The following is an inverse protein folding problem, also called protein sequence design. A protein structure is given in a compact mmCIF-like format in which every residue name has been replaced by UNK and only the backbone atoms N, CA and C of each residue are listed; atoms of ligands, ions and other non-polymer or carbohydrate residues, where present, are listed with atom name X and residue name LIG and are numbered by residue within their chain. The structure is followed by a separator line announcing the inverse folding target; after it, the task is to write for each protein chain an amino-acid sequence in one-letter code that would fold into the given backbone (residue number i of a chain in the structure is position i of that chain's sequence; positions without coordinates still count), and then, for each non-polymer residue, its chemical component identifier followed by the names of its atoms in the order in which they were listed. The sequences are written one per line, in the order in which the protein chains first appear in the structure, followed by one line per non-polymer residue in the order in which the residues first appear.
data_IF_083872436299
#
_entry.id   IF_083872436299
#
_cell.length_a   1.000
_cell.length_b   1.000
_cell.length_c   1.000
_cell.angle_alpha   90.00
_cell.angle_beta   90.00
_cell.angle_gamma   90.00
#
_symmetry.space_group_name_H-M   'P 1'
#
loop_
_entity.id
_entity.type
_entity.pdbx_description
1 polymer ?
#
# COMPACT_ATOMS: atom_id res chain seq x y z
N UNK A 1 4.05 -19.25 -14.73
CA UNK A 1 3.40 -19.04 -15.44
C UNK A 1 2.69 -18.40 -14.83
N UNK A 2 2.16 -17.21 -15.22
CA UNK A 2 1.35 -16.15 -14.26
C UNK A 2 0.25 -16.73 -14.34
N UNK A 3 -0.55 -17.68 -13.54
CA UNK A 3 -1.89 -17.68 -13.90
C UNK A 3 -3.11 -16.46 -13.40
N UNK A 4 -3.57 -16.20 -14.83
CA UNK A 4 -4.31 -14.41 -14.15
C UNK A 4 -5.59 -14.92 -13.33
N UNK A 5 -5.72 -14.25 -12.01
CA UNK A 5 -6.71 -14.41 -11.25
C UNK A 5 -8.18 -14.52 -11.83
N UNK A 6 -9.09 -15.27 -11.50
CA UNK A 6 -10.23 -14.57 -12.16
C UNK A 6 -11.22 -14.21 -11.77
N UNK A 7 -10.40 -12.99 -11.35
CA UNK A 7 -11.26 -11.57 -10.77
C UNK A 7 -10.97 -10.34 -10.87
N UNK A 8 -12.02 -9.87 -11.83
CA UNK A 8 -12.08 -8.64 -11.86
C UNK A 8 -12.23 -7.61 -11.27
N UNK A 9 -11.34 -6.89 -10.52
CA UNK A 9 -11.67 -5.87 -9.87
C UNK A 9 -11.75 -4.70 -10.05
N UNK A 10 -12.98 -3.28 -9.53
CA UNK A 10 -13.25 -2.52 -9.82
C UNK A 10 -12.85 -1.99 -9.00
N UNK A 11 -12.09 -0.78 -8.73
CA UNK A 11 -11.75 -0.04 -8.04
C UNK A 11 -12.28 1.82 -8.17
N UNK A 12 -12.69 2.18 -7.01
CA UNK A 12 -13.53 3.31 -7.09
C UNK A 12 -12.96 4.75 -6.25
N UNK A 13 -12.16 5.37 -6.56
CA UNK A 13 -11.49 6.51 -5.24
C UNK A 13 -12.22 7.57 -5.18
N UNK A 14 -12.64 8.11 -3.87
CA UNK A 14 -13.23 9.33 -3.56
C UNK A 14 -11.90 9.80 -3.21
N UNK A 15 -10.95 10.60 -3.89
CA UNK A 15 -10.17 11.62 -3.35
C UNK A 15 -10.46 12.85 -2.42
N UNK A 16 -10.30 12.79 -1.37
CA UNK A 16 -10.20 13.79 -0.69
C UNK A 16 -8.95 14.09 0.25
N UNK A 17 -7.67 13.99 -0.19
CA UNK A 17 -6.14 14.48 -0.29
C UNK A 17 -6.42 14.95 -1.29
N UNK A 18 -5.78 16.32 -1.12
CA UNK A 18 -5.82 16.96 -2.88
C UNK A 18 -4.49 16.51 -3.73
N UNK A 19 -4.78 16.55 -4.83
CA UNK A 19 -3.33 16.15 -5.43
C UNK A 19 -1.77 16.64 -5.43
N UNK A 20 -0.98 16.12 -5.45
CA UNK A 20 0.08 16.70 -5.64
C UNK A 20 0.53 17.61 -3.75
N UNK A 21 -0.52 17.55 -3.16
CA UNK A 21 -0.58 17.81 -1.75
C UNK A 21 1.01 17.83 -0.82
N UNK A 22 1.66 16.71 -1.21
CA UNK A 22 2.59 16.13 -0.33
C UNK A 22 2.63 15.71 1.12
N UNK A 23 0.75 15.31 0.75
CA UNK A 23 0.24 14.69 1.93
C UNK A 23 0.13 13.39 2.12
N UNK A 24 0.77 12.29 0.79
CA UNK A 24 0.91 11.39 0.34
C UNK A 24 -0.18 10.70 -0.34
N UNK A 25 -1.32 11.67 -0.57
CA UNK A 25 -2.51 11.11 -0.96
C UNK A 25 -2.55 9.83 -1.90
N UNK A 26 -1.86 9.52 -2.76
CA UNK A 26 -1.88 8.43 -3.53
C UNK A 26 -0.97 7.64 -3.06
N UNK A 27 0.06 7.04 -2.22
CA UNK A 27 0.49 6.34 -1.74
C UNK A 27 -0.47 5.89 -0.46
N UNK A 28 -1.11 6.59 0.22
CA UNK A 28 -2.61 6.19 0.62
C UNK A 28 -3.70 5.19 0.01
N UNK A 29 -4.03 5.84 -1.10
CA UNK A 29 -4.97 4.97 -2.26
C UNK A 29 -4.54 3.30 -2.34
N UNK A 30 -2.64 3.70 -2.47
CA UNK A 30 -1.91 1.98 -3.07
C UNK A 30 -2.09 1.16 -1.80
N UNK A 31 -1.98 1.59 -0.55
CA UNK A 31 -1.66 1.22 0.79
C UNK A 31 -3.15 0.70 0.86
N UNK A 32 -4.26 1.54 0.49
CA UNK A 32 -5.64 0.96 0.49
C UNK A 32 -6.54 -0.31 -0.34
N UNK A 33 -5.64 -0.02 -1.73
CA UNK A 33 -5.47 -1.23 -2.51
C UNK A 33 -5.13 -2.35 -2.40
N UNK A 34 -3.85 -2.48 -2.00
CA UNK A 34 -2.87 -3.52 -1.90
C UNK A 34 -3.46 -4.64 -0.22
N UNK A 35 -4.13 -3.78 1.10
CA UNK A 35 -4.68 -3.96 2.11
C UNK A 35 -6.09 -5.15 1.96
N UNK A 36 -6.72 -3.98 0.51
CA UNK A 36 -8.43 -4.69 0.26
C UNK A 36 -7.98 -5.23 -0.58
N UNK A 37 -6.91 -6.04 -1.55
CA UNK A 37 -6.58 -7.43 -2.55
C UNK A 37 -6.09 -8.27 -1.03
N UNK A 38 -5.00 -8.56 -0.65
CA UNK A 38 -4.65 -9.14 0.24
C UNK A 38 -6.09 -9.49 1.14
N UNK A 39 -6.66 -8.62 1.87
CA UNK A 39 -7.91 -9.40 2.23
C UNK A 39 -8.70 -10.10 1.41
N UNK A 40 -9.13 -10.19 0.25
CA UNK A 40 -10.43 -10.43 -0.55
C UNK A 40 -9.73 -11.83 -0.94
N UNK A 41 -8.41 -11.74 -1.42
CA UNK A 41 -8.01 -12.94 -1.48
C UNK A 41 -7.77 -13.58 -1.01
N UNK A 42 -7.58 -13.55 0.88
CA UNK A 42 -6.81 -14.81 2.03
C UNK A 42 -5.62 -15.08 1.59
N UNK A 43 -4.61 -14.42 0.90
CA UNK A 43 -3.41 -15.11 0.88
C UNK A 43 -2.81 -14.96 1.24
N UNK A 44 -3.41 -14.49 2.69
CA UNK A 44 -2.65 -14.93 4.02
C UNK A 44 -0.90 -14.42 4.35
N UNK A 45 -0.60 -13.02 3.78
CA UNK A 45 1.02 -12.22 3.36
C UNK A 45 0.31 -11.70 5.08
N UNK A 46 1.83 -11.77 5.55
CA UNK A 46 1.80 -10.57 6.98
C UNK A 46 2.47 -9.06 6.67
N UNK A 47 2.14 -8.49 7.52
CA UNK A 47 2.41 -7.01 7.07
C UNK A 47 3.69 -6.69 6.41
N UNK A 48 4.70 -7.34 6.55
CA UNK A 48 6.15 -6.97 6.64
C UNK A 48 6.06 -7.55 4.84
N UNK A 49 5.13 -8.79 4.21
CA UNK A 49 5.49 -9.57 3.44
C UNK A 49 4.95 -8.43 2.49
N UNK A 50 3.71 -7.99 2.70
CA UNK A 50 2.72 -6.79 1.88
C UNK A 50 3.50 -5.65 1.48
N UNK A 51 4.59 -5.27 2.89
CA UNK A 51 5.56 -3.61 2.66
C UNK A 51 6.63 -3.91 1.75
N UNK A 52 6.78 -5.60 1.77
CA UNK A 52 7.59 -5.66 0.41
C UNK A 52 7.07 -5.29 -0.77
N UNK A 53 6.23 -5.84 -1.12
CA UNK A 53 5.45 -5.28 -2.13
C UNK A 53 4.50 -4.22 -3.21
N UNK A 54 4.39 -3.62 -1.18
CA UNK A 54 4.28 -2.05 -1.30
C UNK A 54 5.46 -1.23 -1.90
N UNK A 55 6.60 -1.43 -1.61
CA UNK A 55 7.76 -0.46 -1.88
C UNK A 55 8.40 -0.37 -3.31
N UNK A 56 7.75 -1.63 -4.26
CA UNK A 56 7.77 -1.84 -5.88
C UNK A 56 6.99 -0.75 -6.40
N UNK A 57 5.52 -0.54 -5.73
CA UNK A 57 4.61 -0.15 -6.05
C UNK A 57 5.16 1.66 -5.70
N UNK A 58 5.60 2.06 -4.68
CA UNK A 58 6.03 3.40 -4.39
C UNK A 58 6.13 3.41 -2.80
N UNK A 59 7.54 4.40 -3.04
CA UNK A 59 8.36 4.49 -1.12
C UNK A 59 7.53 4.33 -0.46
N UNK A 60 6.56 5.43 -0.28
CA UNK A 60 5.54 5.80 1.23
C UNK A 60 4.78 4.69 1.03
N UNK A 61 3.83 4.18 0.26
CA UNK A 61 3.13 3.08 0.37
C UNK A 61 3.15 2.14 1.42
N UNK A 62 4.54 1.78 2.11
CA UNK A 62 4.51 0.90 3.37
C UNK A 62 4.65 1.42 4.49
N UNK A 63 4.49 2.95 4.52
CA UNK A 63 4.41 3.76 5.96
C UNK A 63 3.10 3.96 5.60
N UNK A 64 2.05 3.55 4.66
CA UNK A 64 0.57 4.40 4.38
C UNK A 64 -0.10 2.85 4.89
N UNK A 65 0.76 1.79 4.83
CA UNK A 65 0.18 0.56 5.12
C UNK A 65 0.29 0.08 6.70
N UNK A 66 1.46 0.86 7.21
CA UNK A 66 1.59 0.26 8.57
C UNK A 66 0.87 1.65 9.22
N UNK A 67 0.42 2.40 8.87
CA UNK A 67 0.06 3.57 9.71
C UNK A 67 0.81 4.21 10.80
N UNK A 68 0.01 4.96 11.89
CA UNK A 68 0.50 5.33 13.60
C UNK A 68 1.81 6.65 12.74
N UNK A 69 2.53 6.62 13.50
CA UNK A 69 3.40 7.80 13.98
C UNK A 69 5.35 6.77 13.89
N UNK A 70 5.95 6.55 12.51
CA UNK A 70 6.83 6.10 12.44
C UNK A 70 7.95 7.28 12.16
N UNK A 71 9.31 6.82 12.54
CA UNK A 71 10.73 7.46 11.31
C UNK A 71 10.78 6.33 10.79
N UNK A 72 10.51 6.85 9.44
CA UNK A 72 11.60 6.35 7.94
C UNK A 72 12.62 6.54 7.69
N UNK A 73 13.44 5.84 6.94
CA UNK A 73 14.64 5.97 6.72
C UNK A 73 14.56 5.09 5.09
N UNK A 74 15.97 5.43 4.84
CA UNK A 74 16.10 4.90 3.63
C UNK A 74 15.51 5.33 2.57
N UNK A 75 14.53 5.06 1.19
CA UNK A 75 13.23 5.70 0.52
C UNK A 75 12.03 5.75 1.25
N UNK A 76 12.29 5.05 2.35
CA UNK A 76 10.70 5.50 3.31
C UNK A 76 10.19 4.04 3.24
N UNK A 77 11.53 2.77 3.37
CA UNK A 77 10.85 1.41 3.54
C UNK A 77 11.46 0.86 5.30
N UNK A 78 12.72 1.58 5.73
CA UNK A 78 12.86 0.93 6.76
C UNK A 78 11.90 2.30 7.79
N UNK A 79 11.82 1.40 9.19
CA UNK A 79 10.69 1.86 9.87
C UNK A 79 11.30 1.52 11.37
N UNK A 80 11.35 2.46 12.12
CA UNK A 80 11.70 2.74 13.41
C UNK A 80 10.47 3.64 14.35
N UNK A 81 10.31 3.41 15.59
CA UNK A 81 9.09 3.93 16.37
C UNK A 81 10.01 5.62 16.47
#
# INVERSE_FOLDING_TARGET
GFSVLPYSVVIHLVKRIPMMAGLGGGSADGAAVLAALSHLTQIGLSLEQLEQIAVGCGADIPFCLRGGTQRAQGIGEDFSP
#
